data_IF_081976497703
#
_entry.id   IF_081976497703
#
_cell.length_a   1.000
_cell.length_b   1.000
_cell.length_c   1.000
_cell.angle_alpha   90.00
_cell.angle_beta   90.00
_cell.angle_gamma   90.00
#
_symmetry.space_group_name_H-M   'P 1'
#
loop_
_entity.id
_entity.type
_entity.pdbx_description
1 polymer ?
#
# COMPACT_ATOMS: atom_id res chain seq x y z
N UNK A 1 34.27 -8.79 20.63
CA UNK A 1 34.90 -6.95 19.86
C UNK A 1 33.39 -6.66 19.50
N UNK A 2 32.47 -5.64 19.76
CA UNK A 2 31.45 -4.61 19.56
C UNK A 2 31.89 -3.51 18.20
N UNK A 3 31.13 -4.69 16.78
CA UNK A 3 31.11 -4.00 16.02
C UNK A 3 30.30 -2.73 16.23
N UNK A 4 30.79 -1.68 16.00
CA UNK A 4 30.33 0.05 16.17
C UNK A 4 29.34 -0.49 14.77
N UNK A 5 27.48 -0.68 14.76
CA UNK A 5 27.00 -0.02 13.98
C UNK A 5 26.70 0.53 13.68
N UNK A 6 27.15 1.27 12.15
CA UNK A 6 26.86 2.86 11.89
C UNK A 6 25.22 3.03 11.40
N UNK A 7 24.86 3.53 12.61
CA UNK A 7 23.28 3.94 12.20
C UNK A 7 23.07 5.11 12.49
N UNK A 8 21.94 5.50 11.25
CA UNK A 8 21.81 6.88 10.89
C UNK A 8 20.20 7.23 11.24
N UNK A 9 20.04 8.49 12.35
CA UNK A 9 18.84 9.14 13.21
C UNK A 9 18.07 10.01 12.47
N UNK A 10 17.48 10.07 11.67
CA UNK A 10 16.31 11.33 11.52
C UNK A 10 14.74 11.85 12.50
N UNK A 11 15.45 13.03 12.56
CA UNK A 11 14.17 13.12 13.82
C UNK A 11 13.10 13.55 12.97
N UNK A 12 12.08 13.14 13.41
CA UNK A 12 10.61 14.18 12.45
C UNK A 12 10.52 15.69 12.38
N UNK A 13 10.12 16.19 11.65
CA UNK A 13 9.83 17.30 11.36
C UNK A 13 9.28 18.00 12.08
N UNK A 14 8.96 19.52 12.72
CA UNK A 14 8.18 20.29 13.43
C UNK A 14 6.57 20.08 12.73
N UNK A 15 5.43 20.09 13.01
CA UNK A 15 4.45 19.90 12.63
C UNK A 15 4.06 21.34 12.55
N UNK A 16 5.11 22.27 12.86
CA UNK A 16 4.35 23.69 11.43
C UNK A 16 5.29 24.20 11.19
N UNK A 17 5.72 23.22 10.02
CA UNK A 17 6.70 23.38 9.13
C UNK A 17 5.75 23.71 8.29
N UNK A 18 5.88 25.73 7.60
CA UNK A 18 5.26 26.24 6.52
C UNK A 18 6.41 26.26 5.02
N UNK A 19 7.62 25.27 4.89
CA UNK A 19 8.30 25.62 4.03
C UNK A 19 7.49 24.38 2.51
N UNK A 20 8.00 24.75 1.59
CA UNK A 20 7.62 24.23 0.65
C UNK A 20 7.97 22.81 0.97
N UNK A 21 7.35 21.64 0.64
CA UNK A 21 7.36 20.28 0.41
C UNK A 21 8.14 20.64 -1.57
N UNK A 22 8.70 18.60 -0.67
CA UNK A 22 9.15 18.30 -2.26
C UNK A 22 8.10 18.43 -3.31
N UNK A 23 8.03 18.25 -4.68
CA UNK A 23 7.26 17.87 -5.42
C UNK A 23 6.89 16.55 -5.58
N UNK A 24 5.77 16.60 -5.34
CA UNK A 24 5.05 14.57 -5.58
C UNK A 24 4.22 14.89 -7.26
N UNK A 25 5.08 13.75 -7.91
CA UNK A 25 4.52 13.46 -9.01
C UNK A 25 3.34 13.13 -9.04
N UNK A 26 2.80 13.38 -10.26
CA UNK A 26 1.31 12.53 -10.43
C UNK A 26 1.80 11.52 -10.87
N UNK A 27 0.98 10.19 -10.18
CA UNK A 27 1.41 9.00 -10.63
C UNK A 27 0.96 8.44 -11.87
N UNK A 28 1.24 7.67 -12.84
CA UNK A 28 0.97 6.84 -13.84
C UNK A 28 1.50 5.14 -13.70
N UNK A 29 -0.17 4.58 -14.25
CA UNK A 29 0.55 3.66 -14.36
C UNK A 29 0.95 2.89 -15.44
N UNK A 30 1.65 1.92 -15.10
CA UNK A 30 2.41 1.02 -15.39
C UNK A 30 2.15 -0.62 -16.25
N UNK A 31 1.27 -1.02 -14.80
CA UNK A 31 0.88 -2.28 -14.90
C UNK A 31 -0.35 -2.61 -13.95
N UNK A 32 -1.83 -2.89 -14.16
CA UNK A 32 -2.28 -4.18 -13.28
C UNK A 32 -2.16 -5.37 -13.61
N UNK A 33 -2.64 -6.04 -12.26
CA UNK A 33 -3.13 -7.58 -12.57
C UNK A 33 -3.71 -7.89 -11.68
N UNK A 34 -4.73 -9.26 -11.70
CA UNK A 34 -5.62 -9.39 -10.38
C UNK A 34 -4.66 -10.72 -9.91
N UNK A 35 -5.55 -10.87 -8.51
CA UNK A 35 -5.41 -12.09 -7.73
C UNK A 35 -7.10 -12.59 -7.80
N UNK A 36 -6.75 -13.85 -8.22
CA UNK A 36 -7.87 -14.58 -8.45
C UNK A 36 -8.79 -15.54 -6.93
N UNK A 37 -9.70 -15.43 -7.12
CA UNK A 37 -10.41 -16.49 -5.94
C UNK A 37 -9.09 -17.80 -5.17
N UNK A 38 -8.69 -18.50 -6.03
CA UNK A 38 -7.63 -19.78 -5.45
C UNK A 38 -5.94 -18.69 -5.25
N UNK A 39 -6.17 -17.43 -5.16
CA UNK A 39 -5.10 -16.55 -4.91
C UNK A 39 -3.85 -16.20 -6.05
N UNK A 40 -3.93 -17.46 -6.93
CA UNK A 40 -3.05 -17.18 -8.24
C UNK A 40 -3.25 -15.55 -9.07
N UNK A 41 -1.99 -15.25 -9.62
CA UNK A 41 -1.54 -13.94 -10.37
C UNK A 41 -1.87 -13.89 -11.99
N UNK A 42 -3.27 -13.28 -12.26
CA UNK A 42 -3.08 -13.13 -13.61
C UNK A 42 -3.14 -11.58 -13.83
N UNK A 43 -2.08 -11.38 -15.32
CA UNK A 43 -1.65 -9.82 -15.69
C UNK A 43 -2.79 -9.28 -16.81
N UNK A 44 -4.18 -9.16 -16.06
CA UNK A 44 -5.37 -8.18 -16.21
C UNK A 44 -6.37 -7.85 -15.38
N UNK A 45 -7.61 -7.47 -16.00
CA UNK A 45 -8.50 -6.47 -14.74
C UNK A 45 -9.31 -7.82 -14.66
N UNK A 46 -9.06 -9.08 -14.28
CA UNK A 46 -10.25 -9.86 -14.28
C UNK A 46 -10.74 -9.58 -13.13
N UNK A 47 -10.33 -9.03 -11.97
CA UNK A 47 -10.76 -9.14 -10.15
C UNK A 47 -11.36 -7.16 -10.46
N UNK A 48 -11.52 -6.82 -11.17
CA UNK A 48 -11.90 -5.22 -11.54
C UNK A 48 -12.91 -5.26 -11.18
N UNK A 49 -13.33 -4.06 -10.03
CA UNK A 49 -15.06 -4.03 -10.31
C UNK A 49 -15.27 -2.56 -10.67
N UNK A 50 -16.67 -2.50 -10.64
CA UNK A 50 -17.10 -1.23 -10.90
C UNK A 50 -18.41 -0.74 -9.88
N UNK A 51 -18.09 0.73 -9.17
CA UNK A 51 -18.34 1.50 -8.49
C UNK A 51 -20.02 1.27 -8.53
N UNK A 52 -21.00 1.14 -7.43
CA UNK A 52 -22.17 1.29 -7.33
C UNK A 52 -22.58 2.16 -6.36
N UNK A 53 -23.76 2.93 -5.91
CA UNK A 53 -23.52 3.45 -4.35
C UNK A 53 -24.38 2.25 -3.73
N UNK A 54 -24.07 1.79 -2.30
CA UNK A 54 -25.04 0.94 -1.64
C UNK A 54 -25.69 1.25 -1.08
N UNK A 55 -26.61 0.59 -1.04
CA UNK A 55 -28.24 0.90 -0.54
C UNK A 55 -28.12 1.67 0.98
N UNK A 56 -28.76 2.90 1.01
CA UNK A 56 -28.91 3.12 2.60
C UNK A 56 -29.78 2.14 3.28
N UNK A 57 -29.73 1.84 4.75
CA UNK A 57 -29.97 0.54 5.27
C UNK A 57 -29.23 -0.29 4.89
N UNK A 58 -28.51 -0.74 3.94
CA UNK A 58 -27.75 -2.08 4.07
C UNK A 58 -26.85 -2.58 5.21
N UNK A 59 -27.51 -3.93 6.04
CA UNK A 59 -26.95 -4.42 7.04
C UNK A 59 -25.23 -4.72 6.28
N UNK A 60 -24.09 -4.30 6.62
CA UNK A 60 -22.87 -4.84 6.85
C UNK A 60 -21.91 -5.73 7.41
N UNK A 61 -23.03 -6.79 8.28
CA UNK A 61 -22.77 -7.62 8.90
C UNK A 61 -23.18 -8.97 7.98
N UNK A 62 -23.95 -8.56 7.14
CA UNK A 62 -24.59 -9.98 6.11
C UNK A 62 -23.71 -10.34 5.32
N UNK A 63 -23.61 -11.52 5.48
CA UNK A 63 -22.51 -12.70 4.99
C UNK A 63 -21.32 -12.71 5.58
N UNK A 64 -21.22 -12.68 6.95
CA UNK A 64 -19.99 -12.48 8.23
C UNK A 64 -19.74 -14.12 7.61
N UNK A 65 -20.64 -15.24 7.94
CA UNK A 65 -20.42 -16.46 8.27
C UNK A 65 -19.96 -17.24 6.93
N UNK A 66 -20.06 -16.41 5.40
CA UNK A 66 -20.01 -17.01 4.32
C UNK A 66 -18.53 -16.26 3.61
N UNK A 67 -17.49 -15.61 4.28
CA UNK A 67 -16.39 -15.06 4.20
C UNK A 67 -15.39 -15.78 3.81
N UNK A 68 -14.64 -15.52 2.65
CA UNK A 68 -13.22 -16.66 2.36
C UNK A 68 -12.41 -15.65 2.61
N UNK A 69 -11.91 -15.86 3.79
CA UNK A 69 -10.00 -15.00 3.81
C UNK A 69 -8.82 -16.00 3.72
N UNK A 70 -8.49 -14.85 3.29
CA UNK A 70 -6.54 -15.58 2.50
C UNK A 70 -5.90 -15.53 3.63
N UNK A 71 -5.08 -16.89 3.29
CA UNK A 71 -3.89 -17.67 4.11
C UNK A 71 -3.03 -16.41 4.61
N UNK A 72 -2.94 -15.81 5.46
CA UNK A 72 -2.00 -14.70 5.80
C UNK A 72 -0.96 -15.72 6.42
N UNK A 73 -0.72 -16.55 6.47
CA UNK A 73 0.64 -17.55 6.82
C UNK A 73 1.47 -17.43 5.21
N UNK A 74 1.49 -17.68 4.47
CA UNK A 74 1.97 -17.31 2.67
C UNK A 74 2.34 -16.09 2.86
N UNK A 75 3.60 -15.50 2.81
CA UNK A 75 4.18 -14.41 2.84
C UNK A 75 4.66 -14.54 1.25
N UNK A 76 3.82 -13.13 0.68
CA UNK A 76 4.22 -13.14 -0.50
C UNK A 76 4.93 -12.28 -1.02
N UNK A 77 5.34 -11.30 -0.03
CA UNK A 77 6.35 -10.89 0.01
C UNK A 77 6.08 -9.43 -0.90
N UNK A 78 7.18 -9.11 -2.01
CA UNK A 78 7.10 -8.33 -3.29
C UNK A 78 6.23 -8.76 -4.78
N UNK A 79 5.98 -10.35 -4.51
CA UNK A 79 5.94 -10.93 -5.24
C UNK A 79 4.99 -10.53 -6.73
N UNK A 80 3.83 -9.66 -6.17
CA UNK A 80 2.69 -9.48 -7.43
C UNK A 80 3.46 -8.19 -7.66
N UNK A 81 4.47 -7.67 -7.47
CA UNK A 81 4.82 -6.19 -7.61
C UNK A 81 6.03 -6.57 -8.82
N UNK A 82 6.71 -7.65 -8.44
CA UNK A 82 7.92 -8.20 -8.88
C UNK A 82 7.74 -8.72 -10.36
N UNK A 83 6.63 -9.59 -10.19
CA UNK A 83 6.20 -10.67 -11.26
C UNK A 83 5.76 -9.65 -12.74
N UNK A 84 4.75 -8.23 -12.00
CA UNK A 84 3.87 -7.31 -13.23
C UNK A 84 5.15 -6.39 -13.65
N UNK A 85 6.51 -6.12 -12.92
CA UNK A 85 7.36 -5.07 -13.61
C UNK A 85 8.32 -6.07 -14.38
N UNK A 86 8.55 -7.52 -13.90
CA UNK A 86 8.79 -8.72 -15.11
C UNK A 86 8.17 -8.49 -16.44
N UNK A 87 6.56 -8.62 -16.33
CA UNK A 87 5.70 -8.59 -17.41
C UNK A 87 5.56 -7.44 -18.37
N UNK A 88 5.71 -6.36 -17.58
CA UNK A 88 6.01 -5.49 -18.63
C UNK A 88 7.35 -5.24 -19.16
N UNK A 89 8.52 -5.52 -18.46
CA UNK A 89 9.85 -5.57 -19.78
C UNK A 89 10.16 -6.41 -20.28
N UNK A 90 9.29 -8.03 -20.34
CA UNK A 90 9.13 -8.86 -21.43
C UNK A 90 8.58 -8.77 -22.26
N UNK A 91 7.33 -7.82 -22.25
CA UNK A 91 6.40 -7.25 -23.70
C UNK A 91 7.39 -6.00 -23.93
N UNK A 92 8.53 -5.68 -23.62
CA UNK A 92 9.35 -4.65 -24.18
C UNK A 92 8.49 -3.03 -23.72
N UNK A 93 7.74 -3.21 -22.71
CA UNK A 93 6.94 -1.76 -21.81
C UNK A 93 8.15 -1.24 -20.83
N UNK A 94 8.14 0.22 -20.27
CA UNK A 94 9.22 0.87 -19.47
C UNK A 94 8.70 0.48 -18.06
N UNK A 95 9.54 -0.36 -17.18
CA UNK A 95 8.66 -0.72 -15.85
C UNK A 95 9.11 0.70 -14.80
N UNK A 96 9.97 0.22 -13.49
CA UNK A 96 10.45 1.36 -13.19
C UNK A 96 11.47 2.44 -13.52
N UNK A 97 11.50 3.81 -12.68
CA UNK A 97 12.34 4.44 -12.84
C UNK A 97 13.71 4.11 -11.94
N UNK A 98 15.47 3.22 -12.76
CA UNK A 98 15.96 3.10 -11.38
C UNK A 98 16.55 4.41 -11.13
N UNK A 99 17.25 4.46 -9.66
CA UNK A 99 17.37 5.21 -8.60
C UNK A 99 16.63 5.62 -7.74
N UNK A 100 15.69 4.76 -7.34
CA UNK A 100 14.39 4.82 -6.77
C UNK A 100 13.87 3.83 -5.92
N UNK A 101 12.56 3.82 -5.01
CA UNK A 101 12.10 2.84 -4.83
C UNK A 101 11.29 1.69 -5.18
N UNK A 102 11.33 0.47 -4.83
CA UNK A 102 10.09 -0.44 -5.35
C UNK A 102 9.21 -0.78 -3.84
N UNK A 103 8.17 -0.89 -4.11
CA UNK A 103 7.66 -1.34 -2.73
C UNK A 103 6.14 -1.19 -2.55
N UNK A 104 5.27 -1.85 -1.61
CA UNK A 104 3.41 -1.62 -1.49
C UNK A 104 3.68 -0.19 -1.10
N UNK A 105 2.26 0.53 -1.67
CA UNK A 105 1.93 1.76 -1.55
C UNK A 105 1.89 1.57 0.29
N UNK A 106 1.47 0.52 0.78
CA UNK A 106 1.23 0.67 2.14
C UNK A 106 2.29 1.07 2.76
N UNK A 107 4.15 0.83 2.27
CA UNK A 107 4.91 1.23 2.86
C UNK A 107 5.17 3.00 2.90
N UNK A 108 5.22 3.03 2.18
CA UNK A 108 4.86 4.82 1.85
C UNK A 108 3.45 5.50 2.48
N UNK A 109 2.41 5.05 2.68
CA UNK A 109 1.98 5.24 3.61
C UNK A 109 2.31 5.80 4.99
N UNK A 110 2.95 4.56 5.37
CA UNK A 110 3.42 4.41 6.95
C UNK A 110 4.31 5.13 6.98
N UNK A 111 5.61 5.91 6.21
CA UNK A 111 6.52 6.50 5.94
C UNK A 111 5.94 8.17 6.07
N UNK A 112 5.09 8.39 5.23
CA UNK A 112 4.03 9.73 5.20
C UNK A 112 3.43 10.27 6.27
N UNK A 113 2.82 9.35 6.90
CA UNK A 113 1.96 9.81 7.76
C UNK A 113 2.30 9.46 9.58
N UNK A 114 3.58 9.08 9.35
CA UNK A 114 4.40 9.03 10.24
C UNK A 114 4.71 10.24 11.35
N UNK A 115 4.62 11.43 11.10
CA UNK A 115 4.68 12.64 11.46
C UNK A 115 3.58 12.66 12.77
N UNK A 116 2.32 12.33 12.49
CA UNK A 116 1.46 12.49 13.34
C UNK A 116 0.73 10.97 13.84
N UNK A 117 1.79 9.69 13.77
CA UNK A 117 2.01 8.40 13.99
C UNK A 117 2.23 8.44 15.14
N UNK A 118 1.40 8.52 16.82
CA UNK A 118 2.20 8.45 18.30
C UNK A 118 2.16 7.38 18.97
N UNK A 119 2.17 6.42 18.63
CA UNK A 119 1.51 5.16 19.37
C UNK A 119 1.73 3.77 18.49
N UNK A 120 1.98 3.49 17.36
CA UNK A 120 2.72 2.59 16.30
C UNK A 120 3.73 3.04 15.36
N UNK A 121 4.90 2.10 16.04
CA UNK A 121 6.41 1.75 15.19
C UNK A 121 6.17 0.77 14.34
N UNK A 122 6.97 1.01 13.41
CA UNK A 122 7.19 -0.07 12.12
C UNK A 122 8.83 -0.52 12.32
N UNK A 123 9.15 -1.33 11.65
CA UNK A 123 10.41 -1.28 10.88
C UNK A 123 10.10 -2.29 9.73
N UNK A 124 11.21 -1.45 8.58
CA UNK A 124 11.13 -1.97 6.99
C UNK A 124 12.62 -2.93 6.69
N UNK A 125 12.44 -3.44 6.27
CA UNK A 125 13.81 -4.29 5.17
C UNK A 125 13.86 -3.13 4.18
N UNK A 126 15.19 -2.86 4.01
CA UNK A 126 15.23 -2.51 2.70
C UNK A 126 16.64 -3.06 2.04
N UNK A 127 16.53 -3.24 0.53
CA UNK A 127 17.64 -4.24 -0.27
C UNK A 127 17.85 -3.37 -1.28
N UNK A 128 19.15 -3.54 -2.26
CA UNK A 128 19.85 -2.89 -3.45
C UNK A 128 19.70 -4.00 -4.29
N UNK A 129 19.47 -4.12 -5.36
CA UNK A 129 19.23 -5.07 -6.98
C UNK A 129 18.99 -4.20 -8.14
N UNK A 130 19.95 -4.06 -9.03
CA UNK A 130 19.54 -3.62 -10.47
C UNK A 130 19.52 -2.46 -10.20
N UNK A 131 20.04 -1.27 -9.75
CA UNK A 131 19.66 -0.26 -9.33
C UNK A 131 18.50 0.29 -8.76
N UNK A 132 17.89 -0.26 -8.10
CA UNK A 132 16.77 0.07 -7.35
C UNK A 132 16.65 -0.37 -5.99
N UNK A 133 16.26 -0.03 -4.69
CA UNK A 133 16.11 -0.39 -3.68
C UNK A 133 14.62 -0.97 -3.00
N UNK A 134 14.54 -1.74 -3.13
CA UNK A 134 13.58 -2.87 -3.09
C UNK A 134 12.98 -2.60 -1.55
N UNK A 135 11.65 -2.16 -0.76
CA UNK A 135 11.10 -1.90 0.53
C UNK A 135 10.14 -2.66 1.40
N UNK A 136 10.26 -3.21 2.02
CA UNK A 136 9.12 -4.37 2.73
C UNK A 136 8.99 -4.34 4.52
N UNK A 137 7.96 -4.15 4.67
CA UNK A 137 7.77 -4.67 6.23
C UNK A 137 8.36 -5.49 6.86
N UNK A 138 9.53 -5.47 7.98
CA UNK A 138 10.25 -6.33 8.82
C UNK A 138 8.86 -7.21 9.56
N UNK A 139 8.33 -8.20 8.90
CA UNK A 139 7.19 -8.79 9.90
C UNK A 139 7.44 -10.22 10.38
N UNK A 140 8.96 -10.36 11.15
CA UNK A 140 9.11 -11.82 11.58
C UNK A 140 7.96 -12.52 12.14
N UNK A 141 7.94 -14.18 12.65
CA UNK A 141 6.42 -14.49 12.64
C UNK A 141 5.90 -14.44 13.72
N UNK A 142 6.67 -13.93 14.84
CA UNK A 142 6.41 -13.65 16.64
C UNK A 142 5.70 -12.54 16.39
N UNK A 143 6.19 -11.30 15.60
CA UNK A 143 5.90 -9.66 15.78
C UNK A 143 4.14 -10.26 14.79
N UNK A 144 4.36 -10.93 13.71
CA UNK A 144 3.58 -11.28 12.43
C UNK A 144 1.90 -12.05 13.58
N UNK A 145 2.01 -13.11 14.31
CA UNK A 145 1.46 -13.48 15.25
C UNK A 145 0.78 -13.04 16.39
N UNK A 146 1.48 -11.99 16.84
CA UNK A 146 0.72 -10.73 17.76
C UNK A 146 0.22 -10.05 17.04
N UNK A 147 0.57 -9.15 15.61
CA UNK A 147 -0.48 -8.43 15.14
C UNK A 147 -1.74 -9.28 14.76
N UNK A 148 -1.70 -10.07 14.01
CA UNK A 148 -2.97 -10.64 14.04
C UNK A 148 -3.66 -11.58 15.10
N UNK A 149 -3.18 -11.98 16.28
CA UNK A 149 -4.01 -11.98 17.44
C UNK A 149 -4.81 -10.30 18.11
N UNK A 150 -4.52 -9.37 17.82
CA UNK A 150 -4.93 -7.92 17.66
C UNK A 150 -5.83 -7.76 16.59
N UNK A 151 -5.73 -7.87 15.71
CA UNK A 151 -6.36 -8.22 13.92
C UNK A 151 -7.67 -8.51 14.72
N UNK A 152 -7.91 -9.92 15.24
CA UNK A 152 -8.89 -10.54 15.25
C UNK A 152 -9.66 -10.19 16.15
N UNK A 153 -9.81 -9.50 17.09
CA UNK A 153 -10.44 -8.89 18.12
C UNK A 153 -11.13 -7.54 17.05
N UNK A 154 -10.89 -7.20 15.96
CA UNK A 154 -11.54 -6.41 15.44
C UNK A 154 -12.15 -7.33 14.22
N UNK A 155 -12.19 -8.10 13.86
CA UNK A 155 -12.56 -9.12 13.03
C UNK A 155 -13.76 -8.54 11.96
N UNK A 156 -14.94 -7.90 13.41
CA UNK A 156 -16.05 -7.92 12.63
C UNK A 156 -16.02 -6.19 12.06
N UNK A 157 -15.53 -5.42 12.70
CA UNK A 157 -15.75 -3.84 12.09
C UNK A 157 -14.26 -4.11 10.68
N UNK A 158 -13.40 -5.28 10.78
CA UNK A 158 -12.77 -5.74 9.28
C UNK A 158 -13.56 -5.25 8.22
N UNK A 159 -14.56 -6.99 8.67
CA UNK A 159 -15.45 -7.64 7.45
C UNK A 159 -16.32 -6.42 7.21
N UNK A 160 -16.90 -5.49 8.14
CA UNK A 160 -17.52 -4.35 7.42
C UNK A 160 -17.17 -4.05 6.45
N UNK A 161 -15.78 -3.55 6.42
CA UNK A 161 -15.13 -2.77 5.36
C UNK A 161 -15.04 -3.72 3.97
N UNK A 162 -15.09 -5.12 3.68
CA UNK A 162 -15.21 -5.25 2.83
C UNK A 162 -16.76 -6.09 2.16
N UNK A 163 -17.74 -5.90 3.28
CA UNK A 163 -18.90 -6.31 2.97
C UNK A 163 -19.32 -4.49 2.24
N UNK A 164 -19.00 -3.44 2.91
CA UNK A 164 -19.45 -2.40 1.95
C UNK A 164 -18.82 -1.95 0.79
N UNK A 165 -17.51 -2.81 0.58
CA UNK A 165 -17.04 -3.01 -1.24
C UNK A 165 -18.11 -3.93 -1.79
N UNK A 166 -18.73 -4.89 -1.22
CA UNK A 166 -19.60 -6.02 -1.55
C UNK A 166 -20.80 -5.16 -2.01
N UNK A 167 -21.28 -4.15 -1.04
CA UNK A 167 -22.57 -3.67 -1.36
C UNK A 167 -21.68 -2.17 -2.51
N UNK A 168 -21.49 -2.03 -2.44
CA UNK A 168 -20.68 -0.59 -3.06
C UNK A 168 -20.21 -0.95 -4.24
N UNK A 169 -20.36 -2.41 -5.15
CA UNK A 169 -19.29 -2.10 -6.23
C UNK A 169 -20.14 -3.67 -7.27
N UNK A 170 -20.09 -4.00 -8.43
CA UNK A 170 -20.64 -4.98 -9.12
C UNK A 170 -19.51 -5.14 -10.46
N UNK A 171 -19.29 -6.69 -10.51
CA UNK A 171 -18.31 -7.11 -11.86
C UNK A 171 -18.86 -6.64 -12.75
N UNK A 172 -18.02 -7.20 -14.13
CA UNK A 172 -18.49 -6.77 -15.20
C UNK A 172 -19.36 -7.39 -16.02
N UNK A 173 -19.48 -8.76 -15.77
CA UNK A 173 -20.19 -9.62 -16.01
C UNK A 173 -21.37 -9.15 -15.15
N UNK A 174 -22.70 -8.61 -14.85
CA UNK A 174 -23.83 -8.29 -14.01
C UNK A 174 -24.06 -9.55 -14.36
N UNK A 175 -24.49 -10.61 -13.02
CA UNK A 175 -25.18 -11.79 -13.53
C UNK A 175 -26.43 -11.14 -13.24
N UNK A 176 -27.43 -11.74 -13.38
CA UNK A 176 -28.86 -12.04 -13.21
C UNK A 176 -29.27 -12.06 -11.93
N UNK A 177 -29.40 -10.49 -10.92
CA UNK A 177 -29.17 -10.53 -9.46
C UNK A 177 -29.58 -11.93 -8.84
N UNK A 178 -29.24 -12.99 -8.02
CA UNK A 178 -29.82 -13.90 -7.42
C UNK A 178 -30.84 -13.22 -6.53
N UNK A 179 -32.11 -13.43 -6.81
CA UNK A 179 -33.51 -13.28 -6.20
C UNK A 179 -33.01 -13.71 -4.65
N UNK A 180 -32.35 -14.06 -3.90
CA UNK A 180 -32.18 -14.79 -2.87
C UNK A 180 -31.18 -14.25 -2.19
N UNK A 181 -30.04 -12.86 -2.73
CA UNK A 181 -29.29 -11.97 -2.04
C UNK A 181 -29.94 -10.49 -1.43
N UNK A 182 -29.75 -9.97 -0.79
CA UNK A 182 -30.29 -8.57 -0.36
C UNK A 182 -29.94 -7.73 -1.57
N UNK A 183 -30.75 -6.56 -1.98
CA UNK A 183 -30.88 -5.71 -2.70
C UNK A 183 -29.54 -5.07 -3.04
N UNK A 184 -28.69 -5.12 -4.05
CA UNK A 184 -27.34 -4.11 -3.95
C UNK A 184 -25.89 -5.00 -3.34
N UNK A 185 -26.19 -5.87 -3.05
CA UNK A 185 -25.48 -7.15 -3.03
C UNK A 185 -24.45 -7.55 -3.86
N UNK A 186 -23.36 -7.10 -3.83
CA UNK A 186 -22.02 -7.82 -5.04
C UNK A 186 -21.62 -9.03 -4.85
N UNK A 187 -21.89 -9.87 -4.45
CA UNK A 187 -20.98 -11.10 -3.41
C UNK A 187 -20.50 -11.15 -2.44
N UNK A 188 -20.40 -12.12 -2.49
CA UNK A 188 -19.60 -12.65 -0.74
C UNK A 188 -17.95 -12.24 -1.05
N UNK A 189 -17.23 -11.77 0.59
CA UNK A 189 -16.31 -10.95 0.90
C UNK A 189 -15.71 -12.21 0.74
N UNK A 190 -14.67 -12.33 -0.33
CA UNK A 190 -13.08 -13.37 -0.73
C UNK A 190 -12.09 -12.25 -0.73
N UNK A 191 -11.26 -12.38 0.17
CA UNK A 191 -9.59 -11.62 0.80
C UNK A 191 -8.68 -12.14 0.03
N UNK A 192 -8.78 -13.06 -0.73
CA UNK A 192 -7.99 -13.38 -1.96
C UNK A 192 -8.03 -12.80 -3.05
N UNK A 193 -8.97 -12.35 -3.11
CA UNK A 193 -9.63 -11.45 -4.83
C UNK A 193 -9.32 -10.15 -4.32
N UNK A 194 -8.15 -9.60 -5.08
CA UNK A 194 -7.66 -8.65 -5.40
C UNK A 194 -7.22 -7.97 -6.57
N UNK A 195 -7.72 -6.66 -7.05
CA UNK A 195 -7.66 -5.66 -8.15
C UNK A 195 -6.31 -4.99 -7.75
N UNK A 196 -4.98 -4.69 -8.30
CA UNK A 196 -3.73 -4.25 -8.20
C UNK A 196 -3.39 -3.55 -9.17
N UNK A 197 -2.86 -2.02 -8.75
CA UNK A 197 -2.60 -1.35 -9.89
C UNK A 197 -0.58 -1.01 -9.33
N UNK A 198 0.45 -1.32 -10.63
CA UNK A 198 1.87 -0.96 -10.32
C UNK A 198 1.57 0.57 -11.14
N UNK A 199 2.14 1.72 -10.37
CA UNK A 199 2.20 2.66 -10.99
C UNK A 199 3.68 3.50 -10.77
N UNK A 200 4.05 4.04 -11.41
CA UNK A 200 5.74 5.12 -11.11
C UNK A 200 5.25 6.38 -11.00
N UNK A 201 5.82 7.07 -10.30
CA UNK A 201 5.69 8.55 -9.54
C UNK A 201 6.84 8.97 -8.98
N UNK A 202 7.20 10.10 -8.67
CA UNK A 202 8.68 10.48 -7.56
C UNK A 202 8.04 11.63 -6.74
N UNK A 203 9.28 11.64 -5.47
CA UNK A 203 8.89 12.47 -4.30
C UNK A 203 10.06 13.20 -4.49
N UNK A 204 9.81 14.66 -5.13
CA UNK A 204 11.20 15.70 -5.47
C UNK A 204 11.71 14.96 -6.31
N UNK A 205 13.21 14.24 -6.79
CA UNK A 205 14.04 13.83 -7.69
C UNK A 205 14.27 12.30 -7.51
N UNK A 206 13.36 11.48 -6.29
CA UNK A 206 13.18 10.34 -6.27
C UNK A 206 12.21 9.83 -6.70
N UNK A 207 12.72 8.76 -7.70
CA UNK A 207 11.71 7.58 -8.56
C UNK A 207 10.80 6.76 -7.39
N UNK A 208 9.53 6.43 -7.92
CA UNK A 208 8.57 5.53 -7.09
C UNK A 208 7.80 4.57 -7.61
N UNK A 209 8.52 3.47 -7.62
CA UNK A 209 7.61 2.33 -8.15
C UNK A 209 6.37 1.68 -7.22
N UNK A 210 5.27 1.57 -6.90
CA UNK A 210 4.40 1.29 -6.53
C UNK A 210 2.78 0.66 -6.79
N UNK A 211 3.09 -0.48 -6.05
CA UNK A 211 2.23 -1.31 -6.25
C UNK A 211 1.28 -1.49 -5.01
N UNK A 212 -0.58 -1.31 -5.28
CA UNK A 212 -1.20 -1.13 -4.41
C UNK A 212 -2.39 -1.47 -5.08
N UNK A 213 -3.38 -2.37 -3.90
CA UNK A 213 -5.03 -2.47 -4.55
C UNK A 213 -5.66 -1.81 -4.48
N UNK A 214 -6.55 -1.27 -5.20
CA UNK A 214 -7.94 -0.66 -6.13
C UNK A 214 -9.10 -1.39 -5.81
N UNK A 215 -9.87 -0.60 -4.55
CA UNK A 215 -11.23 -1.20 -4.71
C UNK A 215 -12.29 -1.54 -5.90
N UNK A 216 -12.33 -0.74 -6.70
CA UNK A 216 -13.04 -0.09 -7.70
C UNK A 216 -12.84 0.79 -8.92
N UNK A 217 -14.10 0.37 -9.75
CA UNK A 217 -13.55 2.20 -11.06
C UNK A 217 -14.79 2.70 -11.03
N UNK A 218 -15.12 3.89 -10.81
CA UNK A 218 -16.64 4.95 -11.66
C UNK A 218 -16.19 4.68 -13.21
N UNK A 219 -16.89 3.86 -13.52
CA UNK A 219 -17.08 3.74 -15.06
C UNK A 219 -18.30 2.51 -15.36
N UNK A 220 -19.09 2.34 -16.52
CA UNK A 220 -19.81 1.81 -16.99
C UNK A 220 -19.34 0.06 -16.99
N UNK A 221 -20.20 -0.59 -15.96
CA UNK A 221 -19.63 -2.11 -16.25
C UNK A 221 -19.70 -2.50 -17.43
N UNK A 222 -17.92 -3.27 -17.82
CA UNK A 222 -17.38 -4.05 -18.91
C UNK A 222 -16.56 -2.82 -19.17
N UNK A 223 -16.64 -1.77 -18.82
CA UNK A 223 -15.35 -0.67 -19.40
C UNK A 223 -13.80 -1.40 -18.89
N UNK A 224 -13.04 -2.04 -20.27
CA UNK A 224 -11.93 -2.45 -19.95
C UNK A 224 -11.24 -0.95 -19.87
N UNK A 225 -9.83 -0.92 -18.78
CA UNK A 225 -8.71 -0.23 -18.61
C UNK A 225 -9.43 1.23 -18.46
N UNK A 226 -10.22 1.94 -17.13
CA UNK A 226 -10.80 2.87 -17.54
C UNK A 226 -9.89 4.12 -17.19
N UNK A 227 -8.55 3.54 -16.53
CA UNK A 227 -7.54 3.76 -16.35
C UNK A 227 -7.67 4.69 -14.42
N UNK A 228 -6.41 5.50 -14.05
CA UNK A 228 -6.40 6.10 -13.12
C UNK A 228 -7.20 6.60 -12.52
N UNK A 229 -7.75 7.62 -13.28
CA UNK A 229 -8.53 8.92 -12.83
C UNK A 229 -10.25 8.21 -12.65
N UNK A 230 -10.14 7.12 -12.96
CA UNK A 230 -11.64 6.37 -12.87
C UNK A 230 -11.55 5.57 -11.42
N UNK A 231 -10.21 5.47 -10.86
CA UNK A 231 -10.28 4.78 -9.28
C UNK A 231 -11.00 5.27 -8.49
N UNK A 232 -11.57 4.47 -7.50
CA UNK A 232 -12.47 5.19 -6.19
C UNK A 232 -12.17 4.23 -5.25
N UNK A 233 -11.39 4.42 -4.03
CA UNK A 233 -11.08 3.78 -2.95
C UNK A 233 -12.27 4.02 -1.75
N UNK A 234 -12.74 2.79 -1.34
CA UNK A 234 -13.93 2.57 -0.03
C UNK A 234 -13.53 2.69 0.91
N UNK A 235 -14.32 3.26 1.68
CA UNK A 235 -13.63 3.59 3.42
C UNK A 235 -15.34 3.39 4.12
N UNK A 236 -15.33 2.70 5.61
CA UNK A 236 -16.32 2.84 6.49
C UNK A 236 -15.65 3.68 7.53
N UNK A 237 -16.62 4.42 8.04
CA UNK A 237 -17.08 5.00 9.27
C UNK A 237 -18.09 5.20 10.43
N UNK A 238 -18.02 4.87 11.53
CA UNK A 238 -18.90 4.77 12.11
C UNK A 238 -19.86 6.19 12.07
N UNK A 239 -21.17 6.51 12.16
CA UNK A 239 -21.45 8.12 11.92
C UNK A 239 -20.91 9.38 13.22
N UNK A 240 -21.10 10.32 12.91
CA UNK A 240 -20.26 11.12 13.28
C UNK A 240 -21.25 12.34 14.16
N UNK A 241 -21.88 11.80 15.72
CA UNK A 241 -23.11 12.77 16.22
C UNK A 241 -22.17 13.68 17.68
N UNK A 242 -21.17 13.52 17.55
CA UNK A 242 -20.03 15.15 18.79
C UNK A 242 -18.89 15.31 17.82
N UNK A 243 -18.64 16.63 18.61
CA UNK A 243 -17.35 16.98 17.97
C UNK A 243 -15.69 16.30 18.57
N UNK A 244 -16.35 15.50 19.24
CA UNK A 244 -14.79 14.30 19.24
C UNK A 244 -14.95 13.17 17.91
N UNK A 245 -16.00 13.03 18.09
CA UNK A 245 -15.63 11.68 16.71
C UNK A 245 -15.41 12.68 15.40
N UNK A 246 -16.06 13.53 15.67
CA UNK A 246 -15.52 14.32 13.92
C UNK A 246 -14.12 14.77 14.01
N UNK A 247 -13.68 15.17 14.84
CA UNK A 247 -12.02 15.41 15.01
C UNK A 247 -11.25 14.11 15.06
N UNK A 248 -11.83 12.91 15.39
CA UNK A 248 -10.87 11.81 15.24
C UNK A 248 -10.97 11.43 13.56
N UNK A 249 -12.27 11.46 13.09
CA UNK A 249 -12.37 11.08 11.84
C UNK A 249 -12.19 11.83 10.78
N UNK A 250 -11.87 13.62 11.04
CA UNK A 250 -10.71 14.41 10.40
C UNK A 250 -8.82 13.76 10.70
N UNK A 251 -8.94 13.16 11.66
CA UNK A 251 -7.58 12.45 12.13
C UNK A 251 -7.28 11.21 10.87
N UNK A 252 -8.31 10.46 10.50
CA UNK A 252 -8.71 9.14 9.99
C UNK A 252 -7.93 9.44 8.34
N UNK A 253 -9.06 11.36 7.82
CA UNK A 253 -8.71 11.57 6.89
C UNK A 253 -7.53 11.60 6.28
N UNK A 254 -6.37 11.65 7.12
CA UNK A 254 -4.76 11.71 6.72
C UNK A 254 -4.38 10.49 5.97
N UNK A 255 -5.09 9.16 6.86
CA UNK A 255 -4.77 8.26 6.26
C UNK A 255 -5.34 7.55 4.78
N UNK A 256 -6.57 7.89 4.72
CA UNK A 256 -7.70 7.94 3.62
C UNK A 256 -6.63 9.09 2.20
N UNK A 257 -6.09 10.02 2.74
CA UNK A 257 -5.55 11.12 1.77
C UNK A 257 -4.08 10.45 1.53
N UNK A 258 -3.35 10.20 2.17
CA UNK A 258 -2.28 9.26 2.14
C UNK A 258 -2.16 7.85 1.03
N UNK A 259 -2.74 7.18 1.05
CA UNK A 259 -3.51 6.28 0.79
C UNK A 259 -3.85 6.28 -1.01
N UNK A 260 -4.59 7.16 -0.96
CA UNK A 260 -5.01 7.22 -2.76
C UNK A 260 -4.45 8.21 -3.28
N UNK A 261 -3.89 9.05 -2.68
CA UNK A 261 -3.19 9.93 -3.54
C UNK A 261 -1.72 9.37 -3.83
N UNK A 262 -0.93 8.54 -2.93
CA UNK A 262 0.26 7.84 -3.18
C UNK A 262 -0.18 7.01 -5.00
N UNK A 263 -1.51 6.79 -4.87
CA UNK A 263 -1.56 5.58 -5.93
C UNK A 263 -2.12 6.14 -7.52
N UNK A 264 -2.79 7.99 -6.94
CA UNK A 264 -3.38 8.94 -7.90
C UNK A 264 -4.58 8.35 -8.02
N UNK A 265 -5.19 7.76 -7.04
CA UNK A 265 -6.55 7.86 -6.65
C UNK A 265 -7.54 8.94 -6.29
N UNK A 266 -8.25 9.47 -7.48
CA UNK A 266 -9.08 10.84 -7.27
C UNK A 266 -10.23 11.06 -6.29
N UNK A 267 -10.87 9.70 -5.78
CA UNK A 267 -11.91 9.79 -4.79
C UNK A 267 -11.34 8.76 -4.05
N UNK A 268 -12.27 9.15 -3.17
CA UNK A 268 -12.88 7.83 -1.71
C UNK A 268 -13.90 8.24 -1.38
N UNK A 269 -14.87 7.27 -1.43
CA UNK A 269 -16.32 6.96 -0.81
C UNK A 269 -16.34 6.68 0.37
N UNK A 270 -16.73 7.53 1.49
CA UNK A 270 -17.22 6.63 3.02
C UNK A 270 -18.47 6.49 3.20
N UNK A 271 -18.28 5.06 3.51
CA UNK A 271 -20.02 4.58 4.10
C UNK A 271 -20.16 4.96 5.61
N UNK A 272 -20.97 5.29 6.13
CA UNK A 272 -20.93 5.83 7.69
C UNK A 272 -22.43 4.90 8.23
N UNK A 273 -21.50 4.09 9.01
CA UNK A 273 -22.74 3.11 9.55
C UNK A 273 -23.22 3.35 10.82
N UNK A 274 -24.48 3.23 11.59
CA UNK A 274 -24.29 2.55 13.20
C UNK A 274 -23.37 1.74 14.06
N UNK A 275 -23.64 1.68 15.13
CA UNK A 275 -22.73 0.75 16.12
C UNK A 275 -23.88 -0.80 15.56
N UNK A 276 -24.70 -0.79 14.94
CA UNK A 276 -25.31 -2.26 14.41
C UNK A 276 -25.04 -2.91 13.26
N UNK A 277 -24.17 -1.85 12.54
CA UNK A 277 -23.43 -1.89 10.89
C UNK A 277 -24.41 -1.57 10.08
N UNK A 278 -25.40 -0.74 10.02
CA UNK A 278 -26.43 -0.57 9.31
C UNK A 278 -25.84 0.73 8.75
N UNK A 279 -25.79 0.89 7.26
CA UNK A 279 -25.39 2.04 6.42
C UNK A 279 -26.33 3.61 6.38
N UNK A 280 -26.05 4.29 7.19
CA UNK A 280 -27.12 5.31 7.19
C UNK A 280 -26.66 6.59 6.32
N UNK A 281 -25.66 6.70 5.65
CA UNK A 281 -25.39 8.05 4.98
C UNK A 281 -23.64 7.02 3.93
N UNK A 282 -23.85 7.86 3.11
CA UNK A 282 -22.15 8.26 2.21
C UNK A 282 -21.96 9.44 1.86
N UNK A 283 -20.10 9.45 1.79
CA UNK A 283 -19.92 10.80 1.28
C UNK A 283 -18.56 10.84 0.41
N UNK A 284 -18.80 11.38 -0.58
CA UNK A 284 -18.21 11.65 -1.52
C UNK A 284 -16.58 12.32 -1.24
N UNK A 285 -15.20 12.08 -1.67
CA UNK A 285 -14.13 13.24 -0.89
C UNK A 285 -13.14 12.99 -2.20
N UNK A 286 -12.97 14.11 -2.88
CA UNK A 286 -12.18 14.19 -3.94
C UNK A 286 -11.07 14.15 -3.18
N UNK A 287 -9.68 13.35 -3.33
CA UNK A 287 -8.23 13.15 -2.55
C UNK A 287 -7.84 14.00 -2.56
N UNK A 288 -7.63 15.09 -3.38
CA UNK A 288 -6.81 16.83 -3.55
C UNK A 288 -7.28 17.04 -2.97
N UNK A 289 -8.31 17.39 -2.65
CA UNK A 289 -9.06 18.31 -2.16
C UNK A 289 -8.83 18.14 -0.55
N UNK A 290 -8.95 16.96 0.14
CA UNK A 290 -8.94 16.61 1.69
C UNK A 290 -7.89 17.84 2.55
N UNK A 291 -6.91 17.53 1.80
CA UNK A 291 -6.17 18.48 2.74
C UNK A 291 -6.50 20.07 3.03
N UNK A 292 -7.18 20.34 1.61
CA UNK A 292 -8.10 21.66 1.87
C UNK A 292 -8.84 21.92 2.65
N UNK A 293 -9.82 20.86 2.60
CA UNK A 293 -10.91 20.66 3.42
C UNK A 293 -10.35 20.51 4.92
N UNK A 294 -9.53 19.66 5.69
CA UNK A 294 -8.40 19.77 6.52
C UNK A 294 -8.55 21.61 6.86
N UNK A 295 -7.87 21.81 6.52
CA UNK A 295 -7.08 23.42 6.33
C UNK A 295 -8.56 24.37 6.72
N UNK A 296 -9.59 24.47 6.15
CA UNK A 296 -11.01 25.01 6.07
C UNK A 296 -11.58 25.40 7.79
N UNK A 297 -11.14 23.70 8.37
CA UNK A 297 -11.90 23.66 9.38
C UNK A 297 -11.56 24.87 10.38
N UNK A 298 -12.22 25.18 11.02
CA UNK A 298 -11.54 26.42 12.05
C UNK A 298 -11.53 25.45 13.45
N UNK A 299 -10.14 25.79 13.24
CA UNK A 299 -9.06 25.82 14.55
C UNK A 299 -8.03 26.64 14.50
N UNK A 300 -6.90 26.47 15.80
CA UNK A 300 -5.65 26.97 16.25
C UNK A 300 -5.01 26.05 15.81
N UNK A 301 -5.28 24.76 15.61
CA UNK A 301 -4.57 24.15 15.42
C UNK A 301 -5.00 22.51 14.59
N UNK A 302 -4.87 22.81 12.72
CA UNK A 302 -5.51 21.66 11.98
C UNK A 302 -5.18 20.17 12.46
N UNK A 303 -6.15 19.42 12.65
CA UNK A 303 -5.47 17.77 13.17
C UNK A 303 -4.33 17.27 12.12
N UNK A 304 -4.26 17.80 10.91
CA UNK A 304 -3.00 17.64 10.20
C UNK A 304 -2.76 18.44 9.18
N UNK A 305 -1.72 18.58 8.42
CA UNK A 305 -1.17 19.21 7.41
C UNK A 305 0.10 18.11 6.30
N UNK A 306 -0.11 18.72 5.14
CA UNK A 306 0.62 18.41 4.25
C UNK A 306 2.45 18.34 4.30
N UNK A 307 2.63 19.06 4.68
CA UNK A 307 3.72 19.87 4.62
C UNK A 307 4.94 18.98 5.68
N UNK A 308 4.49 18.73 6.22
CA UNK A 308 5.65 17.70 7.53
C UNK A 308 5.68 16.25 6.84
N UNK A 309 4.72 15.69 6.55
CA UNK A 309 4.14 14.38 5.84
C UNK A 309 5.28 14.42 4.68
N UNK A 310 5.28 15.06 3.82
CA UNK A 310 5.80 14.97 2.55
C UNK A 310 7.09 15.31 2.66
N UNK A 311 8.02 16.09 3.35
CA UNK A 311 8.95 16.64 3.67
C UNK A 311 9.66 15.30 4.69
N UNK A 312 9.15 14.70 5.32
CA UNK A 312 9.61 13.32 6.25
C UNK A 312 9.71 12.12 5.28
N UNK A 313 8.50 12.13 4.33
CA UNK A 313 8.44 10.75 3.04
C UNK A 313 9.96 11.15 2.25
N UNK A 314 10.30 12.47 2.02
CA UNK A 314 11.13 12.46 1.01
C UNK A 314 12.89 12.63 2.00
N UNK A 315 12.82 13.05 3.33
CA UNK A 315 13.83 12.90 4.01
C UNK A 315 14.32 11.48 4.62
N UNK A 316 13.44 10.40 4.38
CA UNK A 316 13.64 9.05 4.93
C UNK A 316 13.95 8.33 3.44
N UNK A 317 13.02 8.48 2.50
CA UNK A 317 13.28 7.34 1.19
C UNK A 317 15.17 8.21 0.74
N UNK A 318 15.35 9.35 1.15
CA UNK A 318 16.95 9.87 0.36
C UNK A 318 17.84 9.72 1.62
N UNK A 319 17.24 9.54 2.62
CA UNK A 319 18.18 8.57 3.68
C UNK A 319 18.60 6.60 3.37
N UNK A 320 17.65 5.81 2.77
CA UNK A 320 17.33 4.60 2.42
C UNK A 320 18.25 4.90 1.07
N UNK A 321 17.75 5.64 0.19
CA UNK A 321 18.66 5.33 -1.06
C UNK A 321 20.32 5.57 -0.87
N UNK A 322 20.82 6.59 -0.36
CA UNK A 322 21.76 6.97 -0.11
C UNK A 322 22.67 6.48 0.69
N UNK A 323 22.44 5.93 1.04
CA UNK A 323 22.93 4.34 2.29
C UNK A 323 22.88 2.86 1.52
N UNK A 324 21.45 2.67 1.09
CA UNK A 324 21.23 0.93 0.33
C UNK A 324 21.97 1.05 -1.05
N UNK A 325 21.35 1.82 -2.03
CA UNK A 325 21.61 1.63 -3.00
C UNK A 325 23.26 1.63 -3.97
N UNK A 326 24.11 1.82 -2.86
CA UNK A 326 25.37 1.81 -2.94
C UNK A 326 25.76 0.56 -3.02
N UNK A 327 24.81 -0.46 -1.93
CA UNK A 327 25.13 -1.93 -1.91
C UNK A 327 24.76 -2.75 -2.80
N UNK A 328 23.96 -2.37 -3.65
CA UNK A 328 23.53 -3.04 -4.95
C UNK A 328 24.59 -3.70 -5.49
N UNK A 329 24.63 -5.47 -5.89
CA UNK A 329 25.64 -6.02 -6.14
C UNK A 329 25.99 -5.95 -7.95
N UNK A 330 24.94 -5.65 -8.22
CA UNK A 330 24.83 -5.20 -10.17
C UNK A 330 25.96 -4.20 -9.74
N UNK A 331 26.36 -3.04 -9.07
CA UNK A 331 27.30 -2.30 -9.16
C UNK A 331 28.79 -2.71 -9.30
N UNK A 332 29.07 -4.06 -8.82
CA UNK A 332 30.07 -4.36 -8.86
C UNK A 332 30.39 -5.81 -10.17
N UNK A 333 29.15 -6.61 -10.28
CA UNK A 333 29.52 -7.84 -11.49
C UNK A 333 28.68 -7.08 -12.83
N UNK A 334 29.41 -7.36 -14.14
CA UNK A 334 28.91 -6.76 -14.94
C UNK A 334 27.79 -7.91 -15.87
N UNK A 335 26.51 -6.35 -16.27
CA UNK A 335 26.26 -7.40 -16.79
C UNK A 335 26.16 -8.71 -17.78
N UNK A 336 25.21 -9.94 -17.53
CA UNK A 336 26.01 -11.25 -18.20
C UNK A 336 27.29 -11.97 -17.47
N UNK A 337 27.65 -11.05 -16.45
CA UNK A 337 29.16 -12.47 -15.62
C UNK A 337 28.35 -13.04 -14.85
N UNK A 338 27.06 -13.10 -14.78
CA UNK A 338 26.97 -14.25 -13.39
C UNK A 338 26.10 -15.68 -14.13
N UNK A 339 27.32 -16.56 -14.43
CA UNK A 339 26.76 -17.54 -14.99
C UNK A 339 25.47 -18.19 -14.28
N UNK A 340 24.51 -19.04 -15.27
CA UNK A 340 23.06 -19.20 -14.18
C UNK A 340 23.45 -20.43 -12.94
N UNK A 341 24.31 -21.09 -13.28
CA UNK A 341 25.11 -21.65 -12.42
C UNK A 341 25.71 -21.24 -10.85
N UNK A 342 26.23 -20.15 -11.13
CA UNK A 342 27.08 -20.21 -9.99
C UNK A 342 25.77 -19.31 -8.83
N UNK A 343 26.37 -19.63 -7.28
CA UNK A 343 25.52 -18.92 -6.43
C UNK A 343 25.26 -17.39 -6.98
N UNK A 344 23.93 -17.14 -6.40
CA UNK A 344 23.96 -15.18 -6.44
C UNK A 344 24.50 -14.87 -5.40
N UNK A 345 25.43 -13.30 -5.30
CA UNK A 345 25.90 -12.84 -4.39
C UNK A 345 25.05 -12.54 -3.68
N UNK A 346 25.45 -12.46 -2.32
CA UNK A 346 24.64 -12.19 -1.15
C UNK A 346 23.90 -10.75 -1.04
N UNK A 347 22.63 -10.57 -0.80
CA UNK A 347 22.21 -9.06 -0.48
C UNK A 347 22.72 -8.46 0.93
N UNK A 348 22.85 -7.19 0.77
CA UNK A 348 23.02 -6.85 1.60
C UNK A 348 22.13 -5.82 2.50
N UNK A 349 21.96 -6.24 3.72
CA UNK A 349 19.92 -6.31 4.37
C UNK A 349 20.54 -4.67 4.68
N UNK A 350 19.56 -3.98 5.08
CA UNK A 350 19.60 -2.98 5.51
C UNK A 350 18.14 -3.05 6.27
N UNK A 351 17.65 -2.30 7.71
CA UNK A 351 16.43 -1.80 8.21
C UNK A 351 16.40 -0.51 8.90
N UNK A 352 15.48 -0.01 8.34
CA UNK A 352 14.86 1.30 9.22
C UNK A 352 13.65 1.56 10.10
N UNK A 353 13.74 1.63 11.24
CA UNK A 353 12.55 1.62 12.04
C UNK A 353 12.10 2.75 12.50
N UNK A 354 10.70 3.29 12.46
CA UNK A 354 10.25 4.32 12.71
C UNK A 354 9.85 4.18 14.53
N UNK A 355 10.55 5.29 15.19
CA UNK A 355 10.48 4.92 16.80
C UNK A 355 9.39 6.56 16.79
N UNK A 356 7.66 6.17 17.52
CA UNK A 356 7.03 6.87 17.50
C UNK A 356 7.18 7.79 18.43
N UNK A 357 6.55 9.27 18.10
CA UNK A 357 7.30 10.53 18.70
C UNK A 357 8.44 11.27 18.94
N UNK A 358 9.42 10.09 17.75
CA UNK A 358 11.20 10.52 17.70
C UNK A 358 11.61 10.45 16.21
N UNK A 359 11.22 9.54 15.71
CA UNK A 359 11.53 9.77 14.22
C UNK A 359 12.44 8.40 13.90
N UNK A 360 12.99 8.44 12.42
CA UNK A 360 13.57 6.99 12.03
C UNK A 360 15.09 6.85 12.08
N UNK A 361 15.55 5.37 12.71
CA UNK A 361 16.87 4.97 12.70
C UNK A 361 17.22 4.05 11.66
N UNK A 362 17.94 4.37 10.45
CA UNK A 362 18.56 3.13 9.77
C UNK A 362 19.65 2.79 9.74
N UNK A 363 19.81 1.45 9.58
CA UNK A 363 21.33 0.63 10.05
C UNK A 363 21.53 -0.77 9.49
N UNK A 364 22.43 -0.98 8.82
CA UNK A 364 22.91 -2.46 8.45
C UNK A 364 23.26 -3.73 8.88
N UNK A 365 22.42 -4.90 9.24
CA UNK A 365 21.97 -5.60 9.76
C UNK A 365 23.01 -7.09 9.12
N UNK A 366 23.24 -7.07 8.30
CA UNK A 366 24.37 -8.09 8.03
C UNK A 366 24.10 -8.20 6.29
N UNK A 367 24.59 -9.32 6.26
CA UNK A 367 24.75 -9.98 4.39
C UNK A 367 23.59 -11.52 4.28
N UNK A 368 23.17 -11.62 3.07
CA UNK A 368 21.83 -12.82 3.13
C UNK A 368 22.23 -13.15 1.71
N UNK A 369 22.68 -14.32 1.17
CA UNK A 369 22.17 -15.17 0.35
C UNK A 369 20.73 -15.21 -0.08
N UNK A 370 20.36 -16.23 -0.96
CA UNK A 370 19.22 -17.11 -1.17
C UNK A 370 19.12 -18.41 0.45
N UNK A 371 17.78 -17.82 1.20
CA UNK A 371 17.22 -18.66 1.91
C UNK A 371 16.71 -20.39 1.75
N UNK A 372 16.43 -21.02 2.71
CA UNK A 372 15.71 -22.15 2.12
C UNK A 372 14.37 -22.06 1.73
N UNK A 373 13.95 -20.60 1.48
CA UNK A 373 12.38 -20.51 1.04
C UNK A 373 12.61 -20.08 -0.38
N UNK A 374 14.08 -20.05 -0.96
CA UNK A 374 14.55 -19.24 -2.09
C UNK A 374 14.26 -17.84 -2.03
N UNK A 375 14.56 -17.35 -1.64
CA UNK A 375 14.34 -15.71 -1.10
C UNK A 375 15.23 -15.59 -0.98
N UNK A 376 16.36 -14.48 -2.05
CA UNK A 376 17.29 -13.88 -1.72
C UNK A 376 17.06 -12.45 -0.90
N UNK A 377 18.04 -12.37 0.12
CA UNK A 377 17.87 -11.38 1.05
C UNK A 377 16.74 -11.82 1.97
N UNK A 378 16.18 -12.78 2.10
CA UNK A 378 14.91 -13.24 2.62
C UNK A 378 13.58 -12.55 2.24
N UNK A 379 13.73 -11.59 0.98
CA UNK A 379 12.49 -11.19 0.53
C UNK A 379 11.99 -11.42 -1.00
N UNK A 380 13.26 -11.37 -1.94
CA UNK A 380 13.20 -11.59 -3.24
C UNK A 380 13.04 -12.70 -3.98
N UNK A 381 12.19 -13.38 -4.72
CA UNK A 381 12.14 -14.44 -5.76
C UNK A 381 13.60 -14.65 -5.93
N UNK A 382 14.28 -16.04 -6.21
CA UNK A 382 15.66 -15.80 -6.86
C UNK A 382 15.92 -16.04 -8.31
N UNK A 383 14.36 -16.66 -8.66
CA UNK A 383 14.00 -16.58 -10.32
C UNK A 383 14.21 -15.14 -10.79
N UNK A 384 13.59 -13.95 -10.08
CA UNK A 384 13.41 -12.60 -10.35
C UNK A 384 15.06 -12.34 -10.26
N UNK A 385 15.33 -12.39 -9.26
CA UNK A 385 16.79 -11.79 -8.85
C UNK A 385 18.01 -12.26 -9.82
N UNK A 386 17.71 -13.30 -10.23
CA UNK A 386 18.56 -14.05 -11.54
C UNK A 386 18.38 -13.35 -12.95
N UNK A 387 16.96 -13.01 -13.15
CA UNK A 387 16.34 -12.41 -14.36
C UNK A 387 16.83 -10.77 -14.40
N UNK A 388 16.72 -10.46 -13.10
CA UNK A 388 17.57 -8.50 -12.73
C UNK A 388 19.19 -8.57 -13.25
N UNK A 389 19.48 -9.79 -12.72
CA UNK A 389 20.91 -9.59 -13.16
C UNK A 389 21.58 -10.10 -14.48
N UNK A 390 20.74 -11.25 -15.09
CA UNK A 390 20.65 -11.60 -16.20
C UNK A 390 21.03 -10.22 -17.48
#
# INVERSE_FOLDING_TARGET
MSSFKTSHFLPLPPLSLRTPPPSYRKPTIISTYSHLPDRSIQHDDSSMTYYRAAPIGADLNYGFDRRIERDEDLDEHLDGVCDALRHVEEKGGKGERKGGIITWRGMITRIMTAPYEDREGWEMTAIALDGSVYVELHDPPDVRANRRKQQSTWAWQTYMGYSFESFSTVPAEAGTGDKDFPEGWGGDVNTNVQWCNVVRSAIGDIPLCLGGEVDCVRAEPGTSHPGLESCVELKTNKVIENEKQEFIFHKKLLKHWAQSWLLGIPEVQVGFRDDHGILLNQRRFETEKIPRFIASIPSAHPPWTPNPCLHFLHAVLNLVITNVLPTDPCSRYTPGSINPEDDLPPATIWRFSFIPRRGCELYKVGEMGVDQDGRWGGMLKEDYVRWRMG
#
